data_IF_351766839560
#
_entry.id   IF_351766839560
#
_cell.length_a   1.000
_cell.length_b   1.000
_cell.length_c   1.000
_cell.angle_alpha   90.00
_cell.angle_beta   90.00
_cell.angle_gamma   90.00
#
_symmetry.space_group_name_H-M   'P 1'
#
loop_
_entity.id
_entity.type
_entity.pdbx_description
1 polymer ?
#
# COMPACT_ATOMS: atom_id res chain seq x y z
N UNK A 1 6.16 -18.81 -13.84
CA UNK A 1 4.95 -18.80 -12.81
C UNK A 1 3.75 -20.12 -12.78
N UNK A 2 4.31 -21.15 -12.00
CA UNK A 2 3.15 -22.13 -12.15
C UNK A 2 1.76 -21.71 -11.23
N UNK A 3 0.83 -22.33 -11.17
CA UNK A 3 -0.48 -22.21 -9.98
C UNK A 3 -0.03 -22.78 -8.45
N UNK A 4 1.20 -23.26 -8.37
CA UNK A 4 1.40 -23.84 -6.96
C UNK A 4 2.13 -22.68 -6.51
N UNK A 5 3.37 -21.95 -6.99
CA UNK A 5 4.02 -20.68 -6.47
C UNK A 5 3.02 -19.66 -6.80
N UNK A 6 1.81 -19.74 -7.79
CA UNK A 6 1.32 -18.59 -8.06
C UNK A 6 0.38 -18.74 -6.23
N UNK A 7 -0.34 -19.58 -5.89
CA UNK A 7 -0.91 -19.81 -4.86
C UNK A 7 -0.45 -19.63 -3.42
N UNK A 8 0.96 -19.22 -3.45
CA UNK A 8 1.93 -19.10 -2.62
C UNK A 8 2.03 -17.27 -2.26
N UNK A 9 1.61 -16.64 -3.28
CA UNK A 9 1.69 -15.48 -3.26
C UNK A 9 0.25 -14.66 -3.57
N UNK A 10 -0.44 -15.47 -3.42
CA UNK A 10 -1.75 -14.49 -3.55
C UNK A 10 -2.13 -13.52 -2.75
N UNK A 11 -1.84 -14.51 -1.24
CA UNK A 11 -2.25 -12.82 -0.03
C UNK A 11 -1.75 -12.40 -0.02
N UNK A 12 0.07 -11.97 -0.19
CA UNK A 12 1.02 -10.96 -0.29
C UNK A 12 0.22 -10.25 -1.46
N UNK A 13 0.29 -10.58 -2.70
CA UNK A 13 -0.21 -9.75 -3.23
C UNK A 13 -1.65 -8.86 -3.44
N UNK A 14 -2.59 -10.07 -2.90
CA UNK A 14 -3.90 -9.17 -2.44
C UNK A 14 -4.24 -8.17 -1.46
N UNK A 15 -3.02 -8.17 -0.91
CA UNK A 15 -2.31 -7.27 0.27
C UNK A 15 -1.38 -5.92 0.09
N UNK A 16 -0.91 -6.39 -1.02
CA UNK A 16 0.01 -4.99 -1.86
C UNK A 16 0.89 -5.48 -1.32
N UNK A 17 1.78 -6.27 -0.03
CA UNK A 17 3.31 -6.76 -0.40
C UNK A 17 3.91 -7.98 -0.92
N UNK A 18 4.18 -7.28 -2.73
CA UNK A 18 5.21 -8.11 -3.35
C UNK A 18 5.84 -7.04 -4.41
N UNK A 19 7.22 -7.17 -4.02
CA UNK A 19 7.80 -6.52 -4.91
C UNK A 19 7.59 -6.23 -6.67
N UNK A 20 8.37 -5.67 -7.01
CA UNK A 20 7.44 -4.68 -8.65
C UNK A 20 7.86 -6.46 -9.49
N UNK A 21 8.95 -7.03 -9.34
CA UNK A 21 8.88 -8.40 -10.25
C UNK A 21 8.31 -9.44 -10.11
N UNK A 22 7.97 -9.15 -8.75
CA UNK A 22 6.73 -10.46 -8.35
C UNK A 22 5.82 -10.02 -8.57
N UNK A 23 5.06 -8.91 -8.44
CA UNK A 23 3.92 -8.41 -9.25
C UNK A 23 3.78 -8.65 -10.64
N UNK A 24 4.32 -8.51 -11.14
CA UNK A 24 4.44 -9.05 -12.69
C UNK A 24 4.05 -10.11 -13.33
N UNK A 25 5.27 -10.49 -12.67
CA UNK A 25 5.13 -12.38 -12.68
C UNK A 25 3.24 -12.81 -12.34
N UNK A 26 2.68 -12.31 -10.76
CA UNK A 26 1.60 -13.12 -10.74
C UNK A 26 0.72 -12.20 -11.35
N UNK A 27 0.49 -11.01 -11.75
CA UNK A 27 -0.30 -10.36 -13.07
C UNK A 27 0.15 -11.11 -14.45
N UNK A 28 0.77 -11.45 -15.22
CA UNK A 28 1.08 -12.57 -15.78
C UNK A 28 0.62 -13.79 -15.65
N UNK A 29 0.58 -14.42 -15.01
CA UNK A 29 -0.61 -15.62 -14.62
C UNK A 29 -1.34 -15.27 -14.15
N UNK A 30 -2.04 -14.79 -13.43
CA UNK A 30 -3.70 -14.27 -13.49
C UNK A 30 -4.41 -13.63 -14.73
N UNK A 31 -3.84 -13.46 -15.52
CA UNK A 31 -4.45 -13.32 -17.20
C UNK A 31 -4.47 -14.33 -18.11
N UNK A 32 -3.64 -15.48 -17.35
CA UNK A 32 -3.68 -16.64 -18.38
C UNK A 32 -4.20 -17.71 -17.20
N UNK A 33 -4.43 -17.61 -16.18
CA UNK A 33 -5.05 -19.07 -15.31
C UNK A 33 -6.25 -18.18 -14.74
N UNK A 34 -7.89 -18.99 -15.45
CA UNK A 34 -9.03 -18.60 -14.53
C UNK A 34 -9.39 -19.36 -13.13
N UNK A 35 -8.49 -20.32 -13.01
CA UNK A 35 -8.25 -21.17 -11.40
C UNK A 35 -7.57 -19.88 -10.22
N UNK A 36 -6.87 -19.29 -11.25
CA UNK A 36 -6.08 -18.24 -10.15
C UNK A 36 -6.28 -16.99 -10.21
N UNK A 37 -6.90 -16.43 -10.90
CA UNK A 37 -7.80 -15.55 -11.13
C UNK A 37 -9.09 -15.47 -9.74
N UNK A 38 -9.90 -16.68 -10.23
CA UNK A 38 -10.90 -16.62 -9.11
C UNK A 38 -10.06 -16.74 -7.83
N UNK A 39 -9.13 -17.64 -7.29
CA UNK A 39 -8.79 -17.67 -6.04
C UNK A 39 -8.56 -16.01 -5.22
N UNK A 40 -7.92 -15.19 -6.25
CA UNK A 40 -7.16 -13.88 -6.25
C UNK A 40 -8.96 -13.17 -5.74
N UNK A 41 -9.61 -13.32 -6.43
CA UNK A 41 -11.14 -12.33 -6.30
C UNK A 41 -11.73 -12.91 -4.79
N UNK A 42 -12.01 -14.47 -4.61
CA UNK A 42 -12.00 -14.67 -3.62
C UNK A 42 -11.64 -14.16 -2.48
N UNK A 43 -9.19 -14.06 -2.39
CA UNK A 43 -9.38 -13.05 -1.57
C UNK A 43 -9.24 -11.60 -1.24
N UNK A 44 -9.97 -10.93 -2.38
CA UNK A 44 -10.49 -9.51 -2.49
C UNK A 44 -11.40 -9.63 -1.76
N UNK A 45 -12.35 -10.60 -2.42
CA UNK A 45 -13.76 -10.12 -1.41
C UNK A 45 -13.98 -10.64 0.05
N UNK A 46 -12.99 -11.59 0.34
CA UNK A 46 -12.87 -11.33 1.80
C UNK A 46 -12.21 -10.35 2.12
N UNK A 47 -11.03 -9.89 2.25
CA UNK A 47 -10.48 -8.78 2.79
C UNK A 47 -11.71 -7.66 2.91
N UNK A 48 -12.75 -7.15 1.47
CA UNK A 48 -13.27 -6.60 1.78
C UNK A 48 -14.67 -6.64 2.81
N UNK A 49 -14.69 -7.66 2.62
CA UNK A 49 -15.82 -8.10 3.84
C UNK A 49 -15.35 -8.75 5.34
N UNK A 50 -14.12 -8.48 6.18
CA UNK A 50 -13.55 -8.18 7.31
C UNK A 50 -13.61 -6.79 7.60
N UNK A 51 -12.94 -5.84 6.44
CA UNK A 51 -13.00 -4.71 6.90
C UNK A 51 -14.65 -4.25 6.84
N UNK A 52 -15.31 -4.18 6.15
CA UNK A 52 -16.54 -3.82 6.41
C UNK A 52 -17.45 -4.22 7.74
N UNK A 53 -16.81 -5.53 8.22
CA UNK A 53 -17.37 -5.79 9.48
C UNK A 53 -16.53 -5.57 10.81
N UNK A 54 -15.14 -4.89 10.44
CA UNK A 54 -14.01 -4.58 11.16
C UNK A 54 -14.72 -3.45 12.23
N UNK A 55 -14.28 -3.01 13.59
CA UNK A 55 -14.79 -1.81 14.05
C UNK A 55 -14.08 -0.58 13.71
N UNK A 56 -15.04 0.52 13.35
CA UNK A 56 -14.38 1.42 12.84
C UNK A 56 -13.79 2.43 14.33
N UNK A 57 -12.37 2.44 14.40
CA UNK A 57 -11.68 3.21 14.84
C UNK A 57 -11.43 4.24 14.54
N UNK A 58 -12.17 5.58 15.10
CA UNK A 58 -11.54 7.10 14.96
C UNK A 58 -10.05 7.08 15.76
N UNK A 59 -8.75 7.82 14.67
CA UNK A 59 -7.80 8.09 14.53
C UNK A 59 -7.87 9.47 15.66
N UNK A 60 -7.24 8.84 16.77
CA UNK A 60 -6.98 10.71 17.65
C UNK A 60 -6.56 11.37 16.52
N UNK A 61 -6.96 12.79 17.07
CA UNK A 61 -6.71 14.06 16.27
C UNK A 61 -4.85 14.52 15.83
N UNK A 62 -4.54 13.97 16.84
CA UNK A 62 -2.88 14.12 16.44
C UNK A 62 -2.11 13.30 15.23
N UNK A 63 -3.00 11.98 15.21
CA UNK A 63 -2.82 10.66 14.71
C UNK A 63 -3.15 10.92 13.05
N UNK A 64 -4.39 11.71 12.75
CA UNK A 64 -4.63 12.46 11.79
C UNK A 64 -4.14 13.42 11.09
N UNK A 65 -3.83 14.31 11.86
CA UNK A 65 -2.86 15.45 11.55
C UNK A 65 -1.75 14.88 10.85
N UNK A 66 -0.76 14.32 11.71
CA UNK A 66 0.40 13.69 11.56
C UNK A 66 0.50 12.62 10.07
N UNK A 67 -0.75 12.01 9.69
CA UNK A 67 -0.87 11.07 8.95
C UNK A 67 -1.29 12.02 7.49
N UNK A 68 -1.66 13.38 7.97
CA UNK A 68 -2.50 14.57 6.59
C UNK A 68 -0.87 15.06 5.96
N UNK A 69 -0.17 15.52 7.31
CA UNK A 69 1.30 16.27 6.86
C UNK A 69 2.07 15.04 5.90
N UNK A 70 2.60 13.91 6.68
CA UNK A 70 3.50 12.75 5.76
C UNK A 70 3.00 12.68 4.42
N UNK A 71 1.73 12.48 4.19
CA UNK A 71 0.99 12.67 2.42
C UNK A 71 1.17 13.92 1.90
N UNK A 72 1.28 14.93 2.70
CA UNK A 72 1.51 16.15 2.00
C UNK A 72 2.67 16.47 0.95
N UNK A 73 2.47 16.90 -0.42
CA UNK A 73 3.77 17.15 -1.14
C UNK A 73 4.63 17.82 -0.83
N UNK A 74 4.16 19.08 -0.12
CA UNK A 74 5.24 19.69 0.61
C UNK A 74 6.35 19.31 1.22
N UNK A 75 6.19 18.40 2.14
CA UNK A 75 7.25 17.66 2.91
C UNK A 75 8.47 16.84 2.17
N UNK A 76 7.65 16.60 0.72
CA UNK A 76 8.48 15.80 0.46
C UNK A 76 9.75 16.59 -0.78
N UNK A 77 9.52 18.11 -0.84
CA UNK A 77 10.45 18.70 -0.86
C UNK A 77 11.32 19.38 -0.33
N UNK A 78 11.18 19.51 1.07
CA UNK A 78 12.01 19.85 2.12
C UNK A 78 13.40 19.33 2.20
N UNK A 79 13.50 18.44 1.55
CA UNK A 79 14.64 17.76 1.92
C UNK A 79 16.38 18.44 0.97
N UNK A 80 16.18 19.43 1.07
CA UNK A 80 16.89 20.03 -0.06
C UNK A 80 17.23 22.04 0.06
N UNK A 81 16.76 22.92 1.08
CA UNK A 81 17.03 23.28 1.54
C UNK A 81 17.92 24.23 2.82
N UNK A 82 19.32 24.16 2.90
CA UNK A 82 19.62 24.93 4.34
C UNK A 82 18.71 25.93 4.51
N UNK A 83 18.12 26.54 5.65
CA UNK A 83 17.67 27.93 6.24
C UNK A 83 18.82 28.19 6.86
N UNK A 84 19.47 29.42 6.04
CA UNK A 84 20.02 29.94 6.55
C UNK A 84 19.21 31.48 6.90
N UNK A 85 19.76 30.87 8.63
CA UNK A 85 18.98 32.52 9.52
C UNK A 85 20.18 33.70 9.58
N UNK A 86 19.79 34.74 8.71
CA UNK A 86 20.30 35.97 8.35
C UNK A 86 19.94 36.28 10.09
N UNK A 87 20.77 36.67 11.23
CA UNK A 87 20.32 37.79 12.18
C UNK A 87 21.28 39.33 11.61
N UNK A 88 19.88 39.38 11.43
CA UNK A 88 20.63 41.30 11.15
C UNK A 88 20.33 41.74 13.00
N UNK A 89 21.58 42.03 13.26
CA UNK A 89 22.20 43.00 14.52
C UNK A 89 21.56 44.07 13.98
N UNK A 90 20.93 44.84 15.12
CA UNK A 90 20.39 46.35 15.00
C UNK A 90 21.20 47.19 15.84
#
# INVERSE_FOLDING_TARGET
MNCHEAGIWLGAYADGHVGALRRYSIQRHLRACTGCAVKHQGLLALRARLRAEAPYFKAPPLARARSLLQRSPLLHSMHGGRVEVTHELS
#
